data_IF_461297857992
#
_entry.id   IF_461297857992
#
_cell.length_a   1.000
_cell.length_b   1.000
_cell.length_c   1.000
_cell.angle_alpha   90.00
_cell.angle_beta   90.00
_cell.angle_gamma   90.00
#
_symmetry.space_group_name_H-M   'P 1'
#
loop_
_entity.id
_entity.type
_entity.pdbx_description
1 polymer ?
#
# COMPACT_ATOMS: atom_id res chain seq x y z
N UNK A 1 4.38 -14.22 10.15
CA UNK A 1 5.40 -13.53 10.79
C UNK A 1 5.35 -12.41 12.13
N UNK A 2 4.67 -11.08 11.22
CA UNK A 2 4.25 -10.01 12.34
C UNK A 2 3.29 -9.91 13.28
N UNK A 3 2.21 -10.78 13.06
CA UNK A 3 0.90 -11.62 13.86
C UNK A 3 0.98 -12.47 14.56
N UNK A 4 2.23 -13.18 14.64
CA UNK A 4 2.85 -13.98 15.62
C UNK A 4 3.96 -13.17 16.79
N UNK A 5 3.69 -12.07 16.38
CA UNK A 5 4.58 -11.59 17.52
C UNK A 5 6.23 -10.70 17.92
N UNK A 6 6.51 -11.35 15.82
CA UNK A 6 8.00 -10.94 15.83
C UNK A 6 8.52 -9.65 15.54
N UNK A 7 9.37 -8.69 16.09
CA UNK A 7 9.63 -7.61 15.45
C UNK A 7 9.63 -7.34 14.47
N UNK A 8 8.98 -6.82 13.51
CA UNK A 8 8.75 -7.03 12.21
C UNK A 8 8.49 -5.71 11.43
N UNK A 9 7.63 -5.21 12.66
CA UNK A 9 6.56 -3.57 12.03
C UNK A 9 7.66 -2.82 12.42
N UNK A 10 7.39 -1.41 11.91
CA UNK A 10 8.25 -0.27 12.07
C UNK A 10 8.05 0.34 13.67
N UNK A 11 9.38 0.68 14.17
CA UNK A 11 9.86 1.22 15.42
C UNK A 11 9.34 -0.07 16.55
N UNK A 12 9.55 -1.00 16.09
CA UNK A 12 9.64 -2.16 17.43
C UNK A 12 11.20 -2.37 17.64
N UNK A 13 12.00 -2.88 18.50
CA UNK A 13 11.18 -2.09 20.06
C UNK A 13 11.75 -0.64 20.08
N UNK A 14 10.63 0.24 20.15
CA UNK A 14 9.75 0.09 21.59
C UNK A 14 8.31 0.43 21.40
N UNK A 15 7.59 -0.20 20.25
CA UNK A 15 6.32 -0.06 19.97
C UNK A 15 5.73 -1.47 20.73
N UNK A 16 4.56 -1.55 20.88
CA UNK A 16 4.08 -3.49 20.73
C UNK A 16 4.36 -4.11 19.24
N UNK A 17 4.69 -5.62 19.65
CA UNK A 17 4.95 -6.30 18.20
C UNK A 17 3.11 -7.07 17.86
N UNK A 18 2.72 -7.85 17.25
CA UNK A 18 2.12 -8.78 17.44
C UNK A 18 0.51 -8.16 17.24
N UNK A 19 -0.44 -8.97 17.32
CA UNK A 19 -2.07 -8.52 17.57
C UNK A 19 -2.18 -6.97 17.87
N UNK A 20 -1.24 -6.69 19.06
CA UNK A 20 -1.27 -4.99 19.49
C UNK A 20 -0.91 -4.13 19.10
N UNK A 21 -0.13 -4.58 17.67
CA UNK A 21 0.48 -3.57 17.12
C UNK A 21 -0.51 -3.17 15.64
N UNK A 22 -1.62 -3.62 15.60
CA UNK A 22 -2.90 -3.84 14.43
C UNK A 22 -3.91 -3.09 15.27
N UNK A 23 -4.21 -2.95 17.04
CA UNK A 23 -5.20 -2.42 17.58
C UNK A 23 -4.96 -0.83 17.33
N UNK A 24 -2.99 0.00 16.81
CA UNK A 24 -2.61 1.14 16.71
C UNK A 24 -3.28 1.77 15.24
N UNK A 25 -2.94 2.78 15.38
CA UNK A 25 -3.49 4.19 14.55
C UNK A 25 -2.79 3.55 13.15
N UNK A 26 -1.90 3.16 13.12
CA UNK A 26 -1.56 1.96 11.42
C UNK A 26 -2.00 0.81 11.42
N UNK A 27 -3.00 0.33 12.01
CA UNK A 27 -3.29 -1.10 11.99
C UNK A 27 -4.12 -1.19 10.30
N UNK A 28 -5.03 -0.15 10.26
CA UNK A 28 -6.34 -0.25 8.79
C UNK A 28 -4.99 -0.07 7.59
N UNK A 29 -3.92 0.61 7.42
CA UNK A 29 -2.71 0.52 6.60
C UNK A 29 -1.91 -0.99 6.69
N UNK A 30 -1.73 -1.63 7.37
CA UNK A 30 -1.59 -3.12 7.44
C UNK A 30 -2.32 -3.60 6.28
N UNK A 31 -4.14 -3.63 6.96
CA UNK A 31 -5.29 -4.57 6.09
C UNK A 31 -5.03 -3.74 4.92
N UNK A 32 -5.26 -2.44 4.71
CA UNK A 32 -4.93 -1.98 3.27
C UNK A 32 -3.86 -2.17 2.51
N UNK A 33 -2.67 -3.25 2.92
CA UNK A 33 -1.28 -3.39 2.23
C UNK A 33 -2.21 -4.97 1.46
N UNK A 34 -2.64 -5.58 2.29
CA UNK A 34 -3.41 -7.14 2.36
C UNK A 34 -3.59 -7.09 0.86
N UNK A 35 -5.11 -6.06 1.13
CA UNK A 35 -6.04 -5.46 -0.15
C UNK A 35 -5.44 -5.21 -1.36
N UNK A 36 -4.41 -4.33 -1.09
CA UNK A 36 -4.03 -3.76 -2.69
C UNK A 36 -3.03 -4.84 -2.81
N UNK A 37 -2.09 -5.87 -2.31
CA UNK A 37 -1.54 -6.61 -2.95
C UNK A 37 -2.53 -8.00 -3.81
N UNK A 38 -4.28 -8.32 -3.33
CA UNK A 38 -4.69 -8.70 -3.82
C UNK A 38 -5.43 -8.51 -5.00
N UNK A 39 -5.52 -6.67 -4.78
CA UNK A 39 -5.90 -6.40 -6.04
C UNK A 39 -5.14 -6.00 -7.13
N UNK A 40 -3.56 -5.74 -6.42
CA UNK A 40 -3.28 -5.24 -7.96
C UNK A 40 -3.04 -7.07 -8.45
N UNK A 41 -2.56 -7.77 -7.74
CA UNK A 41 -2.82 -8.97 -8.51
C UNK A 41 -4.14 -9.60 -9.60
N UNK A 42 -5.28 -9.34 -8.81
CA UNK A 42 -6.36 -9.82 -9.71
C UNK A 42 -6.21 -8.59 -10.97
N UNK A 43 -6.00 -7.23 -11.19
CA UNK A 43 -6.11 -6.08 -11.84
C UNK A 43 -5.14 -6.63 -13.13
N UNK A 44 -3.56 -7.01 -12.71
CA UNK A 44 -2.57 -7.60 -13.26
C UNK A 44 -2.89 -8.40 -14.60
N UNK A 45 -3.85 -9.61 -13.93
CA UNK A 45 -4.27 -10.67 -14.52
C UNK A 45 -5.83 -10.26 -15.76
N UNK A 46 -6.58 -9.45 -14.99
CA UNK A 46 -7.73 -8.84 -15.49
C UNK A 46 -7.31 -7.58 -17.31
N UNK A 47 -5.92 -6.95 -16.95
CA UNK A 47 -5.52 -6.38 -18.33
C UNK A 47 -4.92 -6.51 -18.63
N UNK A 48 -4.70 -8.28 -18.91
CA UNK A 48 -3.86 -8.72 -20.09
C UNK A 48 -3.62 -8.20 -21.28
N UNK A 49 -5.18 -7.93 -21.65
CA UNK A 49 -5.02 -7.19 -22.98
C UNK A 49 -4.02 -5.85 -23.50
N UNK A 50 -3.55 -5.30 -22.08
CA UNK A 50 -3.35 -3.78 -22.16
C UNK A 50 -1.69 -3.83 -21.86
N UNK A 51 -1.14 -3.00 -22.99
CA UNK A 51 0.28 -2.45 -22.72
C UNK A 51 0.49 -2.44 -21.39
N UNK A 52 2.06 -2.96 -21.30
CA UNK A 52 2.62 -3.81 -19.79
C UNK A 52 2.41 -2.34 -18.80
N UNK A 53 2.91 -0.93 -19.15
CA UNK A 53 2.75 0.62 -18.79
C UNK A 53 1.53 0.86 -18.09
N UNK A 54 0.25 0.50 -19.05
CA UNK A 54 -0.91 1.12 -18.47
C UNK A 54 -1.41 0.30 -17.23
N UNK A 55 -1.41 -1.15 -17.74
CA UNK A 55 -1.44 -2.50 -16.70
C UNK A 55 -0.62 -2.25 -15.14
N UNK A 56 0.80 -1.69 -15.50
CA UNK A 56 1.05 -1.70 -14.16
C UNK A 56 0.39 -0.44 -13.34
N UNK A 57 0.11 0.45 -13.99
CA UNK A 57 0.50 2.31 -13.82
C UNK A 57 -1.23 1.71 -12.90
N UNK A 58 -2.29 1.55 -13.62
CA UNK A 58 -3.62 0.78 -12.88
C UNK A 58 -3.70 -0.08 -11.46
N UNK A 59 -2.82 -1.29 -11.69
CA UNK A 59 -2.58 -1.86 -10.49
C UNK A 59 -1.98 -1.56 -9.49
N UNK A 60 -0.89 -0.35 -9.35
CA UNK A 60 -0.43 0.67 -8.71
C UNK A 60 -1.29 1.45 -8.38
N UNK A 61 -1.76 2.10 -8.97
CA UNK A 61 -3.12 3.35 -8.59
C UNK A 61 -3.93 2.82 -7.82
N UNK A 62 -4.82 1.75 -7.80
CA UNK A 62 -6.25 1.21 -7.38
C UNK A 62 -5.39 0.47 -6.32
N UNK A 63 -4.57 -0.32 -6.10
CA UNK A 63 -3.66 -0.97 -4.43
C UNK A 63 -3.81 0.13 -3.79
N UNK A 64 -3.18 1.26 -4.23
CA UNK A 64 -2.83 2.64 -3.20
C UNK A 64 -4.15 3.13 -2.77
N UNK A 65 -4.84 3.89 -3.59
CA UNK A 65 -6.61 3.89 -3.35
C UNK A 65 -7.42 2.97 -2.43
N UNK A 66 -6.79 1.59 -2.63
CA UNK A 66 -7.53 0.52 -1.70
C UNK A 66 -6.78 1.21 -0.10
N UNK A 67 -5.16 1.29 -0.01
CA UNK A 67 -4.65 1.37 0.73
C UNK A 67 -4.91 2.45 1.46
N UNK A 68 -5.15 3.39 0.74
CA UNK A 68 -5.18 4.67 1.77
C UNK A 68 -6.91 4.54 2.66
N UNK A 69 -7.74 4.20 1.23
CA UNK A 69 -8.72 4.24 2.06
C UNK A 69 -8.94 3.59 3.24
N UNK A 70 -8.92 2.06 3.35
CA UNK A 70 -8.72 1.71 4.72
C UNK A 70 -7.95 2.17 5.44
N UNK A 71 -6.75 2.38 5.48
CA UNK A 71 -5.88 3.20 6.44
C UNK A 71 -6.47 4.57 6.79
N UNK A 72 -6.69 5.44 5.88
CA UNK A 72 -7.37 6.76 6.90
C UNK A 72 -8.80 6.61 7.02
N UNK A 73 -9.58 5.25 6.95
CA UNK A 73 -11.04 5.91 7.63
C UNK A 73 -10.67 4.71 8.54
N UNK A 74 -9.62 3.79 9.28
CA UNK A 74 -9.12 3.23 10.68
C UNK A 74 -8.69 4.70 10.80
N UNK A 75 -7.58 5.56 10.44
CA UNK A 75 -6.95 6.44 10.85
C UNK A 75 -8.01 7.45 11.84
N UNK A 76 -9.30 7.91 10.80
CA UNK A 76 -10.04 8.66 11.23
C UNK A 76 -10.93 8.91 12.78
N UNK A 77 -10.68 7.17 13.37
CA UNK A 77 -11.09 6.51 14.26
C UNK A 77 -10.38 7.05 15.82
N UNK A 78 -8.90 7.41 15.36
CA UNK A 78 -8.01 7.92 16.05
C UNK A 78 -8.15 9.50 16.06
N UNK A 79 -7.78 9.63 15.21
CA UNK A 79 -7.13 11.57 15.31
C UNK A 79 -8.37 12.22 14.91
N UNK A 80 -9.24 11.76 14.46
CA UNK A 80 -10.91 12.29 13.89
C UNK A 80 -10.66 12.70 12.61
N UNK A 81 -11.73 12.81 11.67
CA UNK A 81 -11.98 13.05 10.14
C UNK A 81 -11.46 14.73 10.04
N UNK A 82 -11.30 15.38 8.96
CA UNK A 82 -10.52 16.27 9.00
C UNK A 82 -9.24 16.75 8.13
N UNK A 83 -8.39 17.61 8.04
CA UNK A 83 -7.20 18.20 7.84
C UNK A 83 -6.38 17.22 8.94
N UNK A 84 -6.72 16.95 9.61
CA UNK A 84 -5.35 16.13 10.98
C UNK A 84 -5.49 15.19 10.54
N UNK A 85 -6.09 13.90 9.70
CA UNK A 85 -5.98 12.81 9.45
C UNK A 85 -5.45 12.70 7.63
N UNK A 86 -5.37 13.81 7.58
CA UNK A 86 -4.97 14.02 5.56
C UNK A 86 -3.18 14.55 6.10
N UNK A 87 -3.52 15.35 6.83
CA UNK A 87 -1.72 16.01 7.88
C UNK A 87 -0.65 14.34 8.18
N UNK A 88 -1.57 13.50 8.88
CA UNK A 88 -0.90 12.46 9.73
C UNK A 88 -0.94 11.34 8.69
N UNK A 89 -1.76 11.27 7.46
CA UNK A 89 -1.94 10.00 6.91
C UNK A 89 -1.70 9.46 5.41
N UNK A 90 -1.68 11.01 5.05
CA UNK A 90 -2.21 11.23 3.43
C UNK A 90 -0.81 12.08 3.03
N UNK A 91 -0.33 13.19 3.19
CA UNK A 91 0.44 14.35 3.06
C UNK A 91 2.26 13.49 3.06
N UNK A 92 2.25 13.22 3.79
CA UNK A 92 3.77 12.70 4.35
C UNK A 92 4.17 11.65 3.49
N UNK A 93 3.02 10.74 3.17
CA UNK A 93 3.25 9.79 2.41
C UNK A 93 2.66 9.71 0.70
N UNK A 94 2.36 10.68 0.53
CA UNK A 94 1.91 10.70 -0.60
C UNK A 94 2.91 10.95 -1.94
N UNK A 95 4.27 11.48 -1.68
CA UNK A 95 5.32 12.27 -2.31
C UNK A 95 6.07 10.84 -2.41
N UNK A 96 6.14 10.19 -1.64
CA UNK A 96 7.19 8.28 -1.75
C UNK A 96 6.43 7.55 -2.71
N UNK A 97 5.12 7.56 -1.91
CA UNK A 97 4.62 6.41 -3.16
C UNK A 97 4.10 6.66 -4.49
N UNK A 98 4.32 7.89 -4.76
CA UNK A 98 4.25 8.54 -5.61
C UNK A 98 5.61 7.84 -6.79
N UNK A 99 6.94 8.05 -5.91
CA UNK A 99 8.00 7.85 -6.21
C UNK A 99 8.00 6.21 -6.73
N UNK A 100 7.63 5.59 -5.60
CA UNK A 100 7.16 3.84 -5.81
C UNK A 100 6.53 3.52 -7.00
N UNK A 101 5.48 4.26 -6.98
CA UNK A 101 4.68 4.22 -8.12
C UNK A 101 4.88 3.73 -9.24
N UNK A 102 5.84 5.31 -9.70
CA UNK A 102 6.85 4.99 -11.23
C UNK A 102 8.00 4.21 -10.85
N UNK A 103 8.81 4.11 -10.04
CA UNK A 103 9.80 2.33 -10.08
C UNK A 103 9.31 1.28 -10.29
N UNK A 104 8.08 1.30 -9.95
CA UNK A 104 6.95 -0.01 -10.38
C UNK A 104 6.58 -0.15 -11.52
N UNK A 105 6.16 1.11 -11.57
CA UNK A 105 6.12 0.57 -13.90
C UNK A 105 6.69 0.81 -14.42
N UNK A 106 8.11 1.40 -14.44
CA UNK A 106 9.25 1.35 -14.94
C UNK A 106 9.79 -0.18 -14.81
N UNK A 107 10.26 -0.75 -13.83
CA UNK A 107 10.68 -2.19 -13.88
C UNK A 107 9.78 -3.35 -14.05
N UNK A 108 8.35 -3.27 -13.74
CA UNK A 108 7.67 -3.72 -14.66
C UNK A 108 7.45 -4.03 -16.04
N UNK A 109 7.60 -2.62 -16.62
CA UNK A 109 7.01 -2.18 -18.32
C UNK A 109 8.95 -2.99 -18.26
N UNK A 110 9.71 -2.41 -17.72
CA UNK A 110 11.24 -3.24 -18.09
C UNK A 110 11.73 -4.57 -18.64
N UNK A 111 10.98 -5.19 -17.52
CA UNK A 111 11.13 -6.76 -17.28
C UNK A 111 10.56 -7.49 -18.42
N UNK A 112 9.01 -7.22 -18.38
CA UNK A 112 8.31 -7.88 -19.28
C UNK A 112 8.40 -7.93 -20.51
N UNK A 113 9.02 -6.45 -21.15
CA UNK A 113 9.55 -6.49 -22.42
C UNK A 113 10.79 -7.41 -22.74
N UNK A 114 11.82 -7.24 -21.65
CA UNK A 114 12.40 -8.54 -21.83
C UNK A 114 12.45 -9.90 -21.91
N UNK A 115 11.16 -10.29 -21.63
CA UNK A 115 11.13 -11.62 -21.30
C UNK A 115 10.54 -12.02 -22.99
N UNK A 116 10.60 -11.35 -24.15
CA UNK A 116 9.98 -11.12 -25.06
C UNK A 116 10.56 -11.19 -26.37
N UNK A 117 12.05 -10.87 -26.09
CA UNK A 117 13.19 -10.87 -27.05
C UNK A 117 14.15 -12.22 -26.83
#
# INVERSE_FOLDING_TARGET
EGLFGLPVFAGTPPAPAGLAYFAGPTGGFLIGFALAAAAAGWMVQKLAGLPPSIRASVAVLSGSILMYCAGLFWLGGFVGYGEKLLNAGLYPFLLGDLTKAAIAVVLYTGFHNRGHA
#
